data_IF_826046529477
#
_entry.id   IF_826046529477
#
_cell.length_a   1.000
_cell.length_b   1.000
_cell.length_c   1.000
_cell.angle_alpha   90.00
_cell.angle_beta   90.00
_cell.angle_gamma   90.00
#
_symmetry.space_group_name_H-M   'P 1'
#
loop_
_entity.id
_entity.type
_entity.pdbx_description
1 polymer ?
#
# COMPACT_ATOMS: atom_id res chain seq x y z
N UNK A 1 4.07 13.88 10.17
CA UNK A 1 3.51 13.74 8.52
C UNK A 1 4.84 12.51 8.26
N UNK A 2 3.98 11.03 7.77
CA UNK A 2 5.00 9.87 7.64
C UNK A 2 5.69 10.25 6.25
N UNK A 3 7.12 10.03 6.52
CA UNK A 3 7.76 9.74 5.26
C UNK A 3 7.70 9.00 3.88
N UNK A 4 7.16 7.62 4.73
CA UNK A 4 6.24 6.60 3.92
C UNK A 4 5.89 7.06 2.57
N UNK A 5 4.42 8.03 2.76
CA UNK A 5 4.38 8.62 1.67
C UNK A 5 4.66 9.07 0.26
N UNK A 6 6.31 9.50 1.03
CA UNK A 6 6.92 10.19 0.13
C UNK A 6 8.03 9.32 -0.82
N UNK A 7 8.13 7.92 -0.10
CA UNK A 7 9.00 7.21 -0.87
C UNK A 7 8.77 6.13 -1.97
N UNK A 8 6.93 5.63 -1.48
CA UNK A 8 6.19 4.13 -1.99
C UNK A 8 5.20 5.74 -3.37
N UNK A 9 5.73 5.00 -4.73
CA UNK A 9 4.66 5.39 -5.83
C UNK A 9 3.17 5.10 -5.54
N UNK A 10 2.49 5.98 -6.27
CA UNK A 10 1.22 5.88 -6.05
C UNK A 10 0.25 4.70 -6.15
N UNK A 11 1.07 4.34 -7.13
CA UNK A 11 0.51 3.07 -7.51
C UNK A 11 1.45 1.65 -7.02
N UNK A 12 2.57 2.16 -6.20
CA UNK A 12 3.28 1.14 -5.56
C UNK A 12 4.30 0.14 -6.61
N UNK A 13 4.33 0.63 -7.89
CA UNK A 13 4.89 -0.38 -9.34
C UNK A 13 6.20 -0.11 -9.28
N UNK A 14 6.97 1.20 -9.23
CA UNK A 14 7.65 2.23 -9.81
C UNK A 14 7.94 3.14 -8.94
N UNK A 15 9.87 2.69 -8.63
CA UNK A 15 10.60 3.77 -7.85
C UNK A 15 11.95 4.24 -9.01
N UNK A 16 11.83 5.20 -9.75
CA UNK A 16 13.12 5.84 -10.57
C UNK A 16 12.51 4.97 -11.72
N UNK A 17 13.77 4.16 -12.25
CA UNK A 17 13.37 3.07 -13.03
C UNK A 17 13.68 1.89 -13.41
N UNK A 18 12.82 1.44 -11.62
CA UNK A 18 13.14 0.19 -11.33
C UNK A 18 11.59 -0.08 -11.56
N UNK A 19 10.85 -0.98 -11.75
CA UNK A 19 9.91 -1.67 -12.16
C UNK A 19 9.94 -3.10 -10.81
N UNK A 20 9.03 -2.77 -9.83
CA UNK A 20 8.64 -4.00 -8.86
C UNK A 20 7.32 -5.15 -9.42
N UNK A 21 7.36 -6.09 -9.68
CA UNK A 21 6.41 -6.96 -10.21
C UNK A 21 6.08 -7.66 -8.41
N UNK A 22 4.32 -7.54 -8.25
CA UNK A 22 3.71 -7.98 -6.97
C UNK A 22 3.23 -9.37 -7.84
N UNK A 23 3.27 -10.63 -6.90
CA UNK A 23 2.19 -11.49 -7.18
C UNK A 23 0.73 -11.25 -7.39
N UNK A 24 0.14 -10.56 -6.64
CA UNK A 24 -0.64 -9.55 -6.96
C UNK A 24 -0.77 -8.52 -6.97
N UNK A 25 -2.35 -7.94 -6.76
CA UNK A 25 -2.38 -5.94 -6.61
C UNK A 25 -1.76 -5.75 -5.88
N UNK A 26 -0.58 -5.11 -5.11
CA UNK A 26 -0.05 -4.20 -4.49
C UNK A 26 -0.87 -2.98 -3.48
N UNK A 27 -1.56 -3.16 -1.66
CA UNK A 27 -2.28 -2.29 -1.30
C UNK A 27 -1.05 -2.06 0.05
N UNK A 28 -1.05 -0.47 0.14
CA UNK A 28 0.18 -0.03 1.06
C UNK A 28 -0.87 1.03 2.08
N UNK A 29 -0.76 0.31 3.53
CA UNK A 29 -1.64 1.32 4.54
C UNK A 29 -0.38 1.80 5.70
N UNK A 30 -0.84 3.02 6.47
CA UNK A 30 0.19 3.14 7.61
C UNK A 30 -0.39 3.46 8.54
N UNK A 31 0.12 3.26 9.75
CA UNK A 31 0.07 3.93 11.07
C UNK A 31 0.78 3.91 11.50
N UNK A 32 0.74 5.63 12.36
CA UNK A 32 2.22 5.74 13.34
C UNK A 32 3.67 5.74 11.86
N UNK A 33 4.63 4.75 12.92
CA UNK A 33 5.81 4.20 12.25
C UNK A 33 5.88 3.18 11.34
N UNK A 34 4.25 2.44 11.25
CA UNK A 34 4.29 1.13 10.81
C UNK A 34 3.86 1.20 9.27
N UNK A 35 4.30 0.45 8.29
CA UNK A 35 3.88 0.38 6.93
C UNK A 35 3.07 -0.70 6.88
N UNK A 36 1.98 -1.19 6.57
CA UNK A 36 1.29 -2.28 5.84
C UNK A 36 1.27 -2.88 4.48
N UNK A 37 1.92 -3.81 3.79
CA UNK A 37 1.25 -4.07 2.53
C UNK A 37 0.60 -5.37 2.36
N UNK A 38 0.18 -5.62 1.99
CA UNK A 38 -1.39 -6.49 1.31
C UNK A 38 -0.86 -6.92 0.03
N UNK A 39 -0.75 -7.76 -0.50
CA UNK A 39 -0.78 -8.38 -1.38
C UNK A 39 -1.80 -9.59 -1.63
N UNK A 40 -2.97 -8.63 -3.13
CA UNK A 40 -4.29 -9.33 -3.68
C UNK A 40 -5.61 -8.74 -3.41
N UNK A 41 -6.63 -9.04 -3.31
CA UNK A 41 -7.55 -8.51 -4.07
C UNK A 41 -8.81 -8.93 -3.14
N UNK A 42 -9.13 -9.33 -2.22
CA UNK A 42 -9.84 -10.29 -1.25
C UNK A 42 -10.92 -8.89 -0.50
N UNK A 43 -11.87 -9.15 -0.80
CA UNK A 43 -12.54 -7.26 -0.56
C UNK A 43 -12.85 -7.10 0.85
N UNK A 44 -13.38 -8.74 1.75
CA UNK A 44 -13.49 -8.71 3.21
C UNK A 44 -12.27 -8.43 3.91
N UNK A 45 -10.96 -8.94 3.21
CA UNK A 45 -9.43 -8.02 3.98
C UNK A 45 -9.23 -6.79 3.51
N UNK A 46 -9.41 -6.38 2.33
CA UNK A 46 -9.87 -4.99 2.11
C UNK A 46 -10.19 -3.72 3.03
N UNK A 47 -11.47 -4.19 2.82
CA UNK A 47 -12.80 -3.43 4.10
C UNK A 47 -11.89 -3.52 5.11
N UNK A 48 -11.74 -4.82 5.82
CA UNK A 48 -11.35 -4.60 7.60
C UNK A 48 -9.86 -4.16 6.98
N UNK A 49 -8.63 -3.99 6.57
CA UNK A 49 -7.59 -3.00 6.37
C UNK A 49 -7.85 -1.41 6.31
N UNK A 50 -9.40 -1.06 5.59
CA UNK A 50 -9.39 0.27 5.51
C UNK A 50 -10.12 0.63 6.85
N UNK A 51 -11.26 -0.28 7.50
CA UNK A 51 -11.77 0.10 8.95
C UNK A 51 -10.59 0.35 9.95
N UNK A 52 -9.36 -0.50 9.91
CA UNK A 52 -8.65 -0.12 10.92
C UNK A 52 -7.12 0.49 10.94
N UNK A 53 -6.95 0.80 9.59
CA UNK A 53 -6.09 1.49 9.08
C UNK A 53 -6.35 3.21 8.33
N UNK A 54 -7.34 3.24 8.20
CA UNK A 54 -8.08 4.33 7.13
C UNK A 54 -7.79 3.85 5.24
N UNK A 55 -7.62 4.79 4.84
CA UNK A 55 -7.87 4.32 3.51
C UNK A 55 -6.23 4.15 2.82
N UNK A 56 -6.31 3.19 2.16
CA UNK A 56 -4.02 2.96 1.33
C UNK A 56 -3.78 4.43 0.88
N UNK A 57 -2.79 4.44 1.26
CA UNK A 57 -1.79 5.96 0.93
C UNK A 57 -1.56 5.32 -0.88
N UNK A 58 -1.23 4.37 -1.12
CA UNK A 58 -0.51 3.81 -1.73
C UNK A 58 -1.11 2.42 -2.96
N UNK A 59 -0.83 2.07 -3.84
CA UNK A 59 -1.77 0.68 -4.57
C UNK A 59 -2.47 1.31 -5.49
N UNK A 60 -3.17 0.06 -5.79
CA UNK A 60 -4.34 -0.27 -6.92
C UNK A 60 -5.67 -0.37 -6.05
#
# INVERSE_FOLDING_TARGET
VSIAKEIVSSDGTEIGLSVIRWMDTPHFYSQGKIIVQYIGHNPEMLNLLDSFLGNQFAGM
#
